data_IF_422971945251
#
_entry.id   IF_422971945251
#
_cell.length_a   1.000
_cell.length_b   1.000
_cell.length_c   1.000
_cell.angle_alpha   90.00
_cell.angle_beta   90.00
_cell.angle_gamma   90.00
#
_symmetry.space_group_name_H-M   'P 1'
#
loop_
_entity.id
_entity.type
_entity.pdbx_description
1 polymer ?
#
# COMPACT_ATOMS: atom_id res chain seq x y z
N UNK A 1 -5.89 6.65 32.05
CA UNK A 1 -5.72 5.36 31.17
C UNK A 1 -6.89 5.66 29.58
N UNK A 2 -5.79 5.60 28.44
CA UNK A 2 -6.52 6.20 27.07
C UNK A 2 -6.75 4.93 26.91
N UNK A 3 -8.53 4.83 26.21
CA UNK A 3 -8.68 3.62 25.66
C UNK A 3 -8.42 4.00 24.63
N UNK A 4 -7.59 2.89 23.99
CA UNK A 4 -7.19 2.76 22.19
C UNK A 4 -8.64 2.72 21.77
N UNK A 5 -8.83 3.30 20.57
CA UNK A 5 -9.67 3.28 19.69
C UNK A 5 -9.66 2.26 18.55
N UNK A 6 -10.24 1.11 18.95
CA UNK A 6 -10.52 0.45 17.89
C UNK A 6 -10.97 0.87 16.77
N UNK A 7 -10.54 0.85 15.61
CA UNK A 7 -10.85 0.97 14.40
C UNK A 7 -10.76 -0.47 13.35
N UNK A 8 -11.73 -0.72 12.25
CA UNK A 8 -11.96 -1.92 11.62
C UNK A 8 -12.81 -1.31 10.05
N UNK A 9 -13.52 -2.09 9.81
CA UNK A 9 -14.22 -2.44 8.40
C UNK A 9 -15.75 -3.14 8.61
N UNK A 10 -16.32 -3.20 9.71
CA UNK A 10 -17.76 -3.17 10.36
C UNK A 10 -18.38 -2.30 10.35
N UNK A 11 -19.67 -2.31 10.61
CA UNK A 11 -20.76 -0.96 10.27
C UNK A 11 -19.85 -0.35 11.76
N UNK A 12 -19.69 -0.41 12.72
CA UNK A 12 -19.65 0.12 13.70
C UNK A 12 -18.21 1.16 13.95
N UNK A 13 -17.18 0.48 13.79
CA UNK A 13 -16.36 0.64 13.62
C UNK A 13 -15.05 1.01 12.43
N UNK A 14 -15.97 1.05 10.91
CA UNK A 14 -15.37 1.42 9.72
C UNK A 14 -15.32 2.66 9.32
N UNK A 15 -14.89 2.68 7.94
CA UNK A 15 -13.97 3.88 7.21
C UNK A 15 -15.25 5.32 7.51
N UNK A 16 -16.32 5.53 7.66
CA UNK A 16 -17.06 6.22 7.84
C UNK A 16 -17.08 6.98 9.06
N UNK A 17 -16.56 6.17 10.16
CA UNK A 17 -16.66 6.82 11.36
C UNK A 17 -15.08 6.93 12.04
N UNK A 18 -13.99 6.63 10.86
CA UNK A 18 -13.04 6.74 11.42
C UNK A 18 -12.42 8.32 11.70
N UNK A 19 -12.85 9.01 11.05
CA UNK A 19 -12.72 10.42 11.36
C UNK A 19 -12.93 11.31 12.17
N UNK A 20 -13.70 10.26 13.55
CA UNK A 20 -14.64 10.60 14.69
C UNK A 20 -13.26 10.19 15.78
N UNK A 21 -12.41 9.78 15.56
CA UNK A 21 -11.09 9.05 15.88
C UNK A 21 -9.80 9.75 15.91
N UNK A 22 -9.54 9.49 14.46
CA UNK A 22 -8.48 9.46 13.58
C UNK A 22 -8.47 11.04 12.55
N UNK A 23 -8.30 12.23 13.13
CA UNK A 23 -9.01 13.36 12.41
C UNK A 23 -8.19 13.58 10.91
N UNK A 24 -7.42 13.35 10.76
CA UNK A 24 -6.14 12.79 9.81
C UNK A 24 -7.38 12.22 8.74
N UNK A 25 -8.24 11.56 8.94
CA UNK A 25 -9.06 10.78 7.92
C UNK A 25 -10.10 11.86 7.21
N UNK A 26 -10.06 12.91 7.96
CA UNK A 26 -10.52 14.17 6.63
C UNK A 26 -10.07 15.04 5.89
N UNK A 27 -9.00 14.64 5.52
CA UNK A 27 -7.51 15.26 5.19
C UNK A 27 -8.06 15.46 3.85
N UNK A 28 -7.39 16.42 2.83
CA UNK A 28 -7.65 16.73 1.73
C UNK A 28 -6.50 15.77 0.52
N UNK A 29 -5.86 15.29 1.16
CA UNK A 29 -4.82 14.58 0.95
C UNK A 29 -4.82 12.68 0.61
N UNK A 30 -6.49 12.00 0.92
CA UNK A 30 -6.68 10.99 1.37
C UNK A 30 -6.52 9.59 0.29
N UNK A 31 -6.48 8.92 0.54
CA UNK A 31 -6.16 7.71 -0.16
C UNK A 31 -7.37 6.66 0.06
N UNK A 32 -7.77 5.60 -0.54
CA UNK A 32 -7.97 5.33 -1.97
C UNK A 32 -8.43 6.36 -2.83
N UNK A 33 -7.98 6.81 -3.93
CA UNK A 33 -8.81 7.30 -5.19
C UNK A 33 -9.55 6.95 -6.14
N UNK A 34 -10.81 7.02 -7.03
CA UNK A 34 -10.96 6.77 -8.43
C UNK A 34 -10.17 7.68 -9.39
N UNK A 35 -9.32 6.97 -10.16
CA UNK A 35 -8.80 7.32 -11.01
C UNK A 35 -9.58 7.21 -12.85
N UNK A 36 -9.62 8.52 -12.79
CA UNK A 36 -10.84 8.67 -14.40
C UNK A 36 -9.26 8.95 -15.53
N UNK A 37 -8.99 7.70 -16.28
CA UNK A 37 -8.29 8.03 -18.05
C UNK A 37 -8.88 9.19 -18.12
N UNK A 38 -9.50 10.00 -18.26
CA UNK A 38 -9.70 11.19 -19.37
C UNK A 38 -9.24 12.21 -18.41
N UNK A 39 -9.34 12.47 -17.57
CA UNK A 39 -8.58 13.65 -16.78
C UNK A 39 -6.83 13.47 -16.72
N UNK A 40 -6.33 12.14 -16.53
CA UNK A 40 -5.08 11.74 -16.80
C UNK A 40 -4.36 12.02 -17.90
N UNK A 41 -3.15 12.88 -17.48
CA UNK A 41 -2.38 13.45 -19.03
C UNK A 41 -1.00 12.92 -18.88
N UNK A 42 -0.39 12.52 -20.03
CA UNK A 42 0.83 11.88 -20.33
C UNK A 42 1.83 12.47 -19.57
N UNK A 43 3.09 12.63 -18.91
CA UNK A 43 3.89 13.49 -18.57
C UNK A 43 5.12 12.33 -19.16
N UNK A 44 5.84 13.13 -20.27
CA UNK A 44 7.36 12.26 -20.83
C UNK A 44 8.41 12.71 -19.95
N UNK A 45 8.40 13.64 -18.63
CA UNK A 45 9.11 13.85 -18.16
C UNK A 45 9.79 12.57 -17.01
N UNK A 46 8.47 11.77 -16.84
CA UNK A 46 8.62 10.65 -16.12
C UNK A 46 9.68 9.67 -16.58
N UNK A 47 10.63 9.29 -15.62
CA UNK A 47 11.42 8.00 -15.67
C UNK A 47 10.61 6.66 -15.80
N UNK A 48 11.38 5.58 -15.93
CA UNK A 48 11.26 4.50 -15.15
C UNK A 48 11.75 4.26 -13.83
N UNK A 49 10.77 3.44 -12.69
CA UNK A 49 11.16 3.37 -11.43
C UNK A 49 12.17 1.47 -11.67
N UNK A 50 12.71 1.74 -10.48
CA UNK A 50 13.49 0.57 -10.83
C UNK A 50 13.54 -0.16 -9.34
N UNK A 51 13.65 -1.47 -9.43
CA UNK A 51 13.57 -1.83 -8.05
C UNK A 51 14.58 -3.20 -8.05
N UNK A 52 15.29 -3.26 -7.13
CA UNK A 52 16.31 -4.30 -6.14
C UNK A 52 15.78 -5.01 -5.29
N UNK A 53 15.06 -6.32 -5.17
CA UNK A 53 14.66 -6.99 -4.32
C UNK A 53 15.74 -8.25 -4.38
N UNK A 54 16.47 -8.13 -3.20
CA UNK A 54 17.73 -9.15 -2.70
C UNK A 54 16.97 -10.11 -2.04
N UNK A 55 17.36 -11.25 -2.17
CA UNK A 55 16.70 -12.44 -1.43
C UNK A 55 16.88 -11.85 0.19
N UNK A 56 15.72 -12.23 0.99
CA UNK A 56 15.64 -11.57 2.42
C UNK A 56 16.46 -13.12 3.33
N UNK A 57 17.31 -12.97 4.30
CA UNK A 57 17.75 -14.01 5.09
C UNK A 57 16.33 -14.10 5.99
N UNK A 58 15.95 -13.34 6.12
CA UNK A 58 14.01 -13.68 7.47
C UNK A 58 13.44 -12.58 6.72
N UNK A 59 12.02 -13.14 6.53
CA UNK A 59 10.96 -12.58 6.44
C UNK A 59 9.72 -12.74 7.47
N UNK A 60 8.87 -12.05 8.18
CA UNK A 60 7.67 -12.50 9.21
C UNK A 60 6.59 -12.08 8.44
N UNK A 61 5.99 -13.17 8.51
CA UNK A 61 4.21 -13.18 7.83
C UNK A 61 3.35 -13.00 8.97
N UNK A 62 2.25 -12.44 9.01
CA UNK A 62 1.42 -11.80 9.99
C UNK A 62 -0.17 -11.67 9.63
N UNK A 63 -0.66 -11.91 10.42
CA UNK A 63 -1.98 -11.60 10.48
C UNK A 63 -2.29 -10.68 11.59
N UNK A 64 -2.73 -9.36 11.36
CA UNK A 64 -3.31 -8.18 12.55
C UNK A 64 -4.06 -8.26 12.43
N UNK A 65 -5.39 -9.05 12.46
CA UNK A 65 -6.52 -8.94 12.50
C UNK A 65 -7.39 -8.00 11.11
N UNK A 66 -6.36 -7.24 10.42
CA UNK A 66 -7.38 -6.61 9.29
C UNK A 66 -6.84 -7.14 8.05
N UNK A 67 -5.47 -7.14 8.06
CA UNK A 67 -4.74 -7.99 6.69
C UNK A 67 -3.79 -8.87 7.02
N UNK A 68 -2.96 -9.58 5.95
CA UNK A 68 -2.14 -10.19 5.85
C UNK A 68 -0.64 -9.65 5.74
N UNK A 69 0.39 -9.28 6.21
CA UNK A 69 1.18 -8.36 6.37
C UNK A 69 2.63 -9.77 6.16
N UNK A 70 3.47 -8.95 5.42
CA UNK A 70 4.47 -9.26 5.14
C UNK A 70 5.73 -8.58 5.34
N UNK A 71 6.40 -8.59 6.71
CA UNK A 71 7.34 -7.48 6.79
C UNK A 71 8.74 -7.85 6.43
N UNK A 72 9.52 -6.97 6.09
CA UNK A 72 10.90 -6.88 5.53
C UNK A 72 12.20 -6.52 6.80
N UNK A 73 12.95 -6.85 6.87
CA UNK A 73 13.93 -6.09 7.21
C UNK A 73 14.98 -5.30 6.22
N UNK A 74 14.35 -3.83 6.40
CA UNK A 74 14.72 -2.78 5.58
C UNK A 74 15.92 -1.96 5.83
N UNK A 75 16.76 -2.94 6.92
CA UNK A 75 17.68 -2.18 7.46
C UNK A 75 18.86 -2.47 6.68
N UNK A 76 18.85 -3.54 6.00
CA UNK A 76 20.05 -4.15 5.28
C UNK A 76 20.13 -3.29 3.73
N UNK A 77 19.40 -2.52 3.15
CA UNK A 77 19.33 -2.19 2.07
C UNK A 77 19.16 -3.09 1.01
N UNK A 78 18.79 -3.90 0.99
CA UNK A 78 18.95 -5.39 0.38
C UNK A 78 17.04 -5.30 -0.77
N UNK A 79 16.47 -4.35 -0.34
CA UNK A 79 15.18 -3.99 -0.57
C UNK A 79 15.01 -2.46 -1.02
N UNK A 80 15.20 -1.81 -2.53
CA UNK A 80 15.83 -1.01 -2.68
C UNK A 80 14.92 -0.14 -4.03
N UNK A 81 13.61 0.65 -3.92
CA UNK A 81 13.07 1.46 -5.16
C UNK A 81 13.71 2.74 -5.13
N UNK A 82 14.03 2.80 -6.40
CA UNK A 82 14.53 3.85 -7.10
C UNK A 82 13.33 4.53 -8.60
N UNK A 83 14.01 5.66 -8.80
CA UNK A 83 13.59 6.31 -9.82
C UNK A 83 12.50 6.59 -10.21
N UNK A 84 12.25 7.05 -11.56
CA UNK A 84 10.72 7.49 -11.87
C UNK A 84 10.44 9.07 -10.64
N UNK A 85 9.50 9.17 -10.32
CA UNK A 85 9.05 10.39 -9.67
C UNK A 85 9.84 10.94 -8.14
N UNK A 86 10.22 9.47 -7.97
CA UNK A 86 11.22 9.72 -6.41
C UNK A 86 12.19 10.53 -6.89
N UNK A 87 12.41 11.21 -5.82
CA UNK A 87 13.67 11.84 -5.04
C UNK A 87 14.40 10.64 -3.88
N UNK A 88 15.50 10.31 -4.56
CA UNK A 88 16.12 9.47 -3.64
C UNK A 88 15.94 8.08 -3.47
N UNK A 89 15.79 7.20 -2.82
CA UNK A 89 16.08 5.94 -2.47
C UNK A 89 14.79 5.41 -1.35
N UNK A 90 14.08 4.19 -1.34
CA UNK A 90 12.70 3.81 -0.81
C UNK A 90 13.26 2.77 -0.84
N UNK A 91 13.02 1.92 0.81
CA UNK A 91 13.74 1.00 1.52
C UNK A 91 12.02 0.16 1.61
N UNK A 92 12.59 -1.20 1.17
CA UNK A 92 10.87 -2.12 1.33
C UNK A 92 10.79 -2.38 2.86
N UNK A 93 9.79 -1.92 3.65
CA UNK A 93 9.24 -2.26 4.74
C UNK A 93 7.98 -3.43 5.14
N UNK A 94 7.02 -3.31 4.29
CA UNK A 94 6.02 -4.18 4.20
C UNK A 94 5.45 -4.63 3.30
N UNK A 95 4.42 -5.47 2.84
CA UNK A 95 3.88 -5.70 1.82
C UNK A 95 1.98 -6.31 2.48
N UNK A 96 1.30 -5.45 2.03
CA UNK A 96 0.01 -5.96 2.44
C UNK A 96 -1.04 -5.46 1.32
N UNK A 97 -2.02 -6.73 1.41
CA UNK A 97 -3.48 -7.21 0.98
C UNK A 97 -4.36 -5.98 0.93
N UNK A 98 -5.13 -6.00 0.21
CA UNK A 98 -6.91 -5.50 0.27
C UNK A 98 -7.59 -6.53 -0.63
N UNK A 99 -8.55 -7.12 -0.16
CA UNK A 99 -9.68 -7.81 -1.02
C UNK A 99 -10.82 -7.83 -0.43
N UNK A 100 -11.86 -8.00 -1.20
CA UNK A 100 -13.01 -8.10 -1.01
C UNK A 100 -13.97 -9.55 -0.66
N UNK A 101 -15.03 -9.71 -0.65
CA UNK A 101 -16.02 -10.78 0.12
C UNK A 101 -16.45 -11.72 -1.33
N UNK A 102 -15.81 -10.79 -2.77
CA UNK A 102 -15.98 -11.66 -4.19
C UNK A 102 -14.62 -11.48 -5.17
N UNK A 103 -14.99 -12.05 -6.07
CA UNK A 103 -13.79 -11.82 -7.31
C UNK A 103 -14.03 -10.60 -7.89
N UNK A 104 -15.66 -9.56 -7.98
CA UNK A 104 -15.50 -8.36 -8.74
C UNK A 104 -15.61 -7.04 -7.92
N UNK A 105 -15.07 -7.33 -6.38
CA UNK A 105 -14.39 -6.22 -5.66
C UNK A 105 -13.25 -6.60 -4.62
N UNK A 106 -12.48 -5.80 -4.34
CA UNK A 106 -11.86 -6.33 -3.47
C UNK A 106 -10.18 -4.63 -3.72
N UNK A 107 -10.42 -4.06 -4.18
CA UNK A 107 -9.33 -3.36 -4.97
C UNK A 107 -9.45 -1.78 -3.73
N UNK A 108 -8.62 -0.87 -3.04
CA UNK A 108 -8.75 0.18 -2.74
C UNK A 108 -9.20 1.09 -4.26
N UNK A 109 -8.39 0.97 -4.79
CA UNK A 109 -8.14 2.16 -5.65
C UNK A 109 -9.55 1.99 -6.84
N UNK A 110 -9.87 2.43 -8.04
CA UNK A 110 -10.94 2.24 -8.68
C UNK A 110 -10.01 2.88 -10.37
N UNK A 111 -10.52 2.31 -11.04
CA UNK A 111 -10.20 2.82 -12.67
C UNK A 111 -11.31 2.95 -13.36
N UNK A 112 -11.76 4.30 -13.74
CA UNK A 112 -13.10 4.40 -14.69
C UNK A 112 -14.59 3.51 -13.97
N UNK A 113 -14.63 3.49 -12.80
CA UNK A 113 -15.32 2.64 -12.23
C UNK A 113 -15.32 1.55 -11.92
N UNK A 114 -14.32 0.89 -12.69
CA UNK A 114 -14.06 -0.56 -12.21
C UNK A 114 -13.33 -0.98 -10.99
N UNK A 115 -13.69 -1.93 -10.51
CA UNK A 115 -13.04 -2.22 -9.29
C UNK A 115 -12.06 -3.61 -9.69
N UNK A 116 -10.73 -4.50 -8.71
CA UNK A 116 -10.62 -5.44 -9.43
C UNK A 116 -10.73 -6.41 -7.88
N UNK A 117 -10.41 -7.95 -8.02
CA UNK A 117 -10.49 -8.67 -6.89
C UNK A 117 -9.86 -8.03 -5.70
N UNK A 118 -8.57 -7.25 -5.94
CA UNK A 118 -7.96 -7.15 -4.48
C UNK A 118 -6.81 -5.96 -5.39
N UNK A 119 -5.83 -5.77 -4.31
CA UNK A 119 -4.88 -4.67 -4.54
C UNK A 119 -4.21 -5.25 -3.42
N UNK A 120 -2.52 -5.05 -4.07
CA UNK A 120 -1.22 -5.75 -3.18
C UNK A 120 -0.44 -4.14 -3.22
N UNK A 121 -0.26 -4.20 -2.20
CA UNK A 121 0.75 -2.89 -1.49
C UNK A 121 1.69 -2.83 -1.10
N UNK A 122 3.20 -2.43 -2.04
CA UNK A 122 4.59 -2.87 -1.15
C UNK A 122 4.67 -1.10 -0.60
N UNK A 123 4.91 -1.42 0.59
CA UNK A 123 5.20 -0.23 1.67
C UNK A 123 6.60 -0.09 1.80
N UNK A 124 7.13 1.74 1.33
CA UNK A 124 8.61 1.43 1.58
C UNK A 124 8.73 2.70 2.13
N UNK A 125 10.04 3.18 2.42
CA UNK A 125 9.79 4.46 3.51
C UNK A 125 11.77 4.88 2.57
N UNK A 126 11.40 6.42 2.57
CA UNK A 126 12.34 7.11 2.34
C UNK A 126 14.05 6.94 3.35
N UNK A 127 15.03 6.51 2.75
CA UNK A 127 16.30 6.16 2.84
C UNK A 127 16.68 7.26 4.03
N UNK A 128 16.08 8.54 3.67
CA UNK A 128 17.08 9.72 4.03
C UNK A 128 16.66 9.92 5.77
N UNK A 129 15.51 9.40 6.10
CA UNK A 129 15.42 9.28 7.24
C UNK A 129 15.44 8.30 8.24
N UNK A 130 15.94 7.91 9.60
CA UNK A 130 16.50 6.99 10.82
C UNK A 130 15.79 5.61 10.51
N UNK A 131 14.62 5.78 10.45
CA UNK A 131 13.46 5.10 10.37
C UNK A 131 12.19 5.08 10.01
N UNK A 132 11.68 4.19 9.90
CA UNK A 132 10.27 3.95 9.07
C UNK A 132 8.78 5.19 10.04
N UNK A 133 9.19 4.79 11.53
CA UNK A 133 8.71 6.11 12.46
C UNK A 133 8.60 7.64 11.92
N UNK A 134 9.93 7.91 11.73
CA UNK A 134 10.25 9.25 11.38
C UNK A 134 9.85 9.85 10.06
N UNK A 135 9.86 8.66 9.19
CA UNK A 135 9.56 8.81 7.44
C UNK A 135 7.75 9.39 7.43
N UNK A 136 7.09 8.75 8.51
CA UNK A 136 5.69 8.61 8.02
C UNK A 136 4.91 9.79 8.57
N UNK A 137 6.31 10.77 9.21
CA UNK A 137 5.70 12.15 9.54
C UNK A 137 5.83 13.39 8.48
N UNK A 138 6.61 12.80 7.45
CA UNK A 138 7.00 14.05 6.45
C UNK A 138 6.17 13.71 5.30
N UNK A 139 5.97 14.43 4.43
CA UNK A 139 5.37 14.15 2.94
C UNK A 139 5.70 13.63 2.09
N UNK A 140 7.00 13.04 1.93
CA UNK A 140 7.82 12.50 1.04
C UNK A 140 8.56 11.05 2.07
N UNK A 141 8.54 10.68 2.88
CA UNK A 141 8.60 9.83 3.90
C UNK A 141 7.90 8.25 3.57
N UNK A 142 6.78 8.22 2.48
CA UNK A 142 6.47 6.90 2.57
C UNK A 142 6.20 6.88 1.22
N UNK A 143 6.70 5.82 -0.06
CA UNK A 143 5.89 5.89 -1.16
C UNK A 143 5.15 4.31 -0.96
N UNK A 144 4.05 4.00 -1.87
CA UNK A 144 3.68 2.90 -2.14
C UNK A 144 3.18 2.77 -3.66
N UNK A 145 3.79 1.33 -3.82
CA UNK A 145 3.42 0.49 -5.13
C UNK A 145 2.15 -0.22 -4.90
N UNK A 146 1.00 0.01 -5.31
CA UNK A 146 -0.33 -0.62 -5.63
C UNK A 146 0.11 -1.26 -7.36
N UNK A 147 -0.61 -2.73 -6.28
CA UNK A 147 -0.50 -3.66 -7.74
C UNK A 147 -2.30 -4.20 -7.67
N UNK A 148 -2.91 -3.55 -8.44
CA UNK A 148 -4.12 -4.38 -8.83
C UNK A 148 -4.31 -5.80 -9.06
N UNK A 149 -5.00 -6.89 -7.94
CA UNK A 149 -5.38 -8.15 -8.35
C UNK A 149 -6.43 -8.82 -9.14
N UNK A 150 -6.22 -9.46 -10.62
CA UNK A 150 -7.11 -9.90 -10.68
C UNK A 150 -8.07 -11.10 -11.05
N UNK A 151 -8.54 -11.48 -10.68
CA UNK A 151 -9.31 -13.46 -10.35
C UNK A 151 -9.57 -13.86 -11.70
N UNK A 152 -8.90 -15.35 -11.86
CA UNK A 152 -8.66 -15.81 -12.75
C UNK A 152 -8.71 -17.04 -12.79
N UNK A 153 -9.11 -18.44 -13.56
CA UNK A 153 -9.25 -19.65 -12.88
C UNK A 153 -7.74 -20.42 -13.14
N UNK A 154 -7.58 -20.46 -12.24
CA UNK A 154 -6.37 -21.53 -12.47
C UNK A 154 -6.59 -22.62 -13.47
N UNK A 155 -5.52 -22.98 -14.17
CA UNK A 155 -5.37 -24.14 -15.46
C UNK A 155 -4.90 -24.79 -15.12
N UNK A 156 -3.93 -25.11 -14.21
CA UNK A 156 -3.01 -26.09 -13.90
C UNK A 156 -3.28 -26.68 -12.41
N UNK A 157 -3.27 -27.99 -12.62
CA UNK A 157 -3.65 -28.99 -11.44
C UNK A 157 -2.07 -28.90 -10.90
N UNK A 158 -1.72 -28.94 -9.96
CA UNK A 158 -0.44 -29.44 -9.33
C UNK A 158 -0.36 -30.31 -8.53
N UNK A 159 -0.01 -31.49 -9.43
CA UNK A 159 -0.41 -33.08 -8.58
C UNK A 159 1.04 -33.54 -8.04
#
# INVERSE_FOLDING_TARGET
>A
MSRRHDWGYGAVYGPDTWADYFPCAKGQNQSPIELHTRYIKHDASLRPWTVSYRSASSMTIANDGNTVKVMFDGSSGNFLLKDGPLIGSYRLRQLQFHWGSSDDQGSEHVIDGLRYSGEMQFIHWNSKYDNVTEAKIHPDGVVIISVFLKADKWTHCVV
#
